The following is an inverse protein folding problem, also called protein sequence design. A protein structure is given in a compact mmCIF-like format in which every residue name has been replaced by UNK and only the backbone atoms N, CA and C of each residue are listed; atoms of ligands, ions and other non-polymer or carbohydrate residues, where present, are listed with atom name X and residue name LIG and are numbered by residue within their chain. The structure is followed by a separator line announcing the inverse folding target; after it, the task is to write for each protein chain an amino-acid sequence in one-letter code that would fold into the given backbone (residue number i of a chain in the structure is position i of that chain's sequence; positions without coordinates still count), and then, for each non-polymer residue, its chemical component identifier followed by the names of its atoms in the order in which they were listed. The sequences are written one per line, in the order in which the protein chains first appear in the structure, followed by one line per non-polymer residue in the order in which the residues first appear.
data_IF_640558103700
#
_entry.id   IF_640558103700
#
_cell.length_a   1.000
_cell.length_b   1.000
_cell.length_c   1.000
_cell.angle_alpha   90.00
_cell.angle_beta   90.00
_cell.angle_gamma   90.00
#
_symmetry.space_group_name_H-M   'P 1'
#
loop_
_entity.id
_entity.type
_entity.pdbx_description
1 polymer ?
#
# COMPACT_ATOMS: atom_id res chain seq x y z
N UNK A 1 10.33 16.28 -21.90
CA UNK A 1 11.11 15.46 -21.16
C UNK A 1 10.01 15.09 -19.87
N UNK A 2 9.53 13.55 -19.58
CA UNK A 2 8.89 13.19 -18.93
C UNK A 2 9.31 13.37 -17.70
N UNK A 3 9.32 14.02 -16.64
CA UNK A 3 9.98 14.00 -15.25
C UNK A 3 9.35 12.93 -14.38
N UNK A 4 8.71 11.88 -14.86
CA UNK A 4 7.76 10.79 -13.87
C UNK A 4 8.81 9.52 -14.02
N UNK A 5 8.51 9.11 -12.77
CA UNK A 5 9.49 7.50 -12.85
C UNK A 5 8.24 6.24 -12.28
N UNK A 6 8.48 5.50 -13.11
CA UNK A 6 7.53 4.35 -12.04
C UNK A 6 8.69 3.20 -11.60
N UNK A 7 8.37 3.53 -10.40
CA UNK A 7 9.36 2.31 -9.21
C UNK A 7 8.30 0.97 -9.37
N UNK A 8 8.87 0.23 -9.53
CA UNK A 8 7.98 -1.41 -9.03
C UNK A 8 8.97 -2.37 -8.78
N UNK A 9 8.39 -2.99 -7.30
CA UNK A 9 8.99 -3.82 -7.30
C UNK A 9 7.76 -5.24 -6.29
N UNK A 10 8.54 -6.19 -7.20
CA UNK A 10 7.52 -7.75 -6.55
C UNK A 10 8.39 -8.58 -6.12
N UNK A 11 7.86 -9.42 -5.16
CA UNK A 11 8.30 -10.71 -4.21
C UNK A 11 7.31 -11.70 -5.18
N UNK A 12 7.99 -12.81 -5.27
CA UNK A 12 7.38 -14.55 -5.75
C UNK A 12 7.22 -15.43 -5.04
N UNK A 13 6.72 -15.71 -4.93
CA UNK A 13 6.40 -16.70 -3.91
C UNK A 13 6.87 -18.23 -4.81
N UNK A 14 6.11 -18.14 -5.85
CA UNK A 14 6.58 -19.37 -7.03
C UNK A 14 6.40 -18.30 -8.19
N UNK A 15 6.65 -18.87 -9.21
CA UNK A 15 6.29 -18.77 -10.68
C UNK A 15 4.63 -18.23 -10.36
N UNK A 16 4.41 -17.22 -11.22
CA UNK A 16 2.89 -16.35 -11.28
C UNK A 16 2.29 -16.23 -9.83
N UNK A 17 2.78 -16.47 -8.90
CA UNK A 17 2.31 -16.00 -7.15
C UNK A 17 3.35 -14.84 -6.90
N UNK A 18 2.23 -13.34 -7.08
CA UNK A 18 2.92 -12.47 -6.18
C UNK A 18 2.70 -12.63 -4.64
N UNK A 19 3.64 -12.54 -3.64
CA UNK A 19 3.05 -12.55 -2.42
C UNK A 19 3.55 -10.69 -2.04
N UNK A 20 3.89 -10.06 -2.45
CA UNK A 20 3.95 -8.29 -2.15
C UNK A 20 4.57 -7.59 -3.28
N UNK A 21 3.42 -6.40 -3.75
CA UNK A 21 3.86 -5.72 -5.01
C UNK A 21 4.06 -3.99 -4.35
N UNK A 22 4.81 -3.65 -5.01
CA UNK A 22 4.68 -2.04 -4.86
C UNK A 22 4.76 -1.87 -5.89
N UNK A 23 4.31 -0.41 -5.91
CA UNK A 23 3.84 0.18 -7.76
C UNK A 23 3.94 2.15 -6.73
N UNK A 24 4.79 2.66 -7.82
CA UNK A 24 5.26 4.00 -7.41
C UNK A 24 4.90 5.06 -8.06
N UNK A 25 4.39 5.71 -8.56
CA UNK A 25 4.48 6.40 -9.67
C UNK A 25 4.65 7.77 -9.55
N UNK A 26 5.90 8.55 -9.64
CA UNK A 26 6.76 9.63 -8.78
C UNK A 26 6.85 10.63 -10.21
N UNK A 27 6.72 12.13 -9.72
CA UNK A 27 7.36 13.13 -10.51
C UNK A 27 8.51 13.81 -9.78
N UNK A 28 9.77 13.93 -10.50
CA UNK A 28 11.13 14.09 -9.79
C UNK A 28 11.17 15.55 -9.60
N UNK A 29 10.23 16.66 -11.21
CA UNK A 29 10.04 17.60 -10.90
C UNK A 29 9.81 18.54 -10.12
N UNK A 30 8.63 18.09 -9.32
CA UNK A 30 7.70 18.45 -8.69
C UNK A 30 7.72 17.71 -7.14
N UNK A 31 8.79 16.44 -7.18
CA UNK A 31 8.49 15.90 -5.89
C UNK A 31 7.18 15.51 -5.32
N UNK A 32 5.94 15.17 -6.40
CA UNK A 32 5.18 14.47 -5.80
C UNK A 32 4.68 13.19 -6.50
N UNK A 33 4.17 12.37 -5.44
CA UNK A 33 3.84 11.32 -5.77
C UNK A 33 2.54 11.05 -6.00
N UNK A 34 2.32 10.59 -7.62
CA UNK A 34 1.09 10.39 -8.11
C UNK A 34 -0.24 9.33 -8.07
N UNK A 35 0.86 8.58 -8.00
CA UNK A 35 0.07 7.22 -7.11
C UNK A 35 1.05 5.79 -6.52
N UNK A 36 0.55 5.44 -5.20
CA UNK A 36 1.15 4.74 -4.91
C UNK A 36 -0.09 3.17 -4.51
N UNK A 37 0.87 1.71 -4.88
CA UNK A 37 -0.10 0.74 -4.67
C UNK A 37 0.60 -0.16 -4.33
N UNK A 38 0.09 -0.64 -2.85
CA UNK A 38 0.54 -1.40 -1.92
C UNK A 38 -0.30 -3.13 -2.03
N UNK A 39 0.27 -4.22 -2.40
CA UNK A 39 -0.48 -5.34 -2.36
C UNK A 39 0.64 -6.20 -1.24
N UNK A 40 -0.18 -6.82 -0.52
CA UNK A 40 0.12 -8.04 -0.01
C UNK A 40 -0.86 -9.11 0.03
N UNK A 41 -0.58 -10.14 0.30
CA UNK A 41 -1.10 -11.60 -0.16
C UNK A 41 -1.52 -11.71 1.17
N UNK A 42 -1.18 -11.65 2.07
CA UNK A 42 -1.64 -12.26 3.49
C UNK A 42 -3.00 -11.10 3.80
N UNK A 43 -2.72 -9.75 3.96
CA UNK A 43 -3.58 -8.87 4.76
C UNK A 43 -4.19 -8.24 3.39
N UNK A 44 -3.81 -7.66 2.52
CA UNK A 44 -4.87 -6.53 1.46
C UNK A 44 -3.62 -5.97 0.84
N UNK A 45 -4.16 -5.01 0.17
CA UNK A 45 -4.25 -3.65 -0.50
C UNK A 45 -4.31 -2.48 -0.06
N UNK A 46 -3.41 -1.20 -0.39
CA UNK A 46 -3.40 -0.23 0.11
C UNK A 46 -2.85 0.79 -1.38
N UNK A 47 -4.03 1.35 -2.32
CA UNK A 47 -4.02 2.36 -3.13
C UNK A 47 -4.25 4.29 -2.52
N UNK A 48 -2.98 4.25 -2.87
CA UNK A 48 -3.25 6.25 -2.57
C UNK A 48 -3.10 7.24 -4.09
N UNK A 49 -4.20 7.24 -4.52
CA UNK A 49 -4.14 8.02 -5.91
C UNK A 49 -4.62 9.23 -5.90
N UNK A 50 -3.64 10.86 -6.64
CA UNK A 50 -3.61 11.95 -5.88
C UNK A 50 -3.79 12.27 -4.81
N UNK A 51 -3.45 11.32 -3.87
CA UNK A 51 -3.42 11.45 -2.47
C UNK A 51 -5.15 11.28 -1.67
N UNK A 52 -5.98 10.43 -2.71
CA UNK A 52 -7.13 9.70 -1.89
C UNK A 52 -5.95 8.37 -1.54
N UNK A 53 -6.73 7.79 -0.49
CA UNK A 53 -5.77 6.77 0.39
C UNK A 53 -7.24 5.97 0.57
N UNK A 54 -6.84 4.75 -0.57
CA UNK A 54 -8.44 3.30 0.02
C UNK A 54 -7.47 2.06 0.20
N UNK A 55 -8.31 1.40 1.52
CA UNK A 55 -7.33 0.26 1.71
C UNK A 55 -8.65 -1.01 2.06
N UNK A 56 -8.01 -1.85 1.16
CA UNK A 56 -8.81 -2.99 0.74
C UNK A 56 -8.47 -4.36 1.61
N UNK A 57 -9.23 -5.02 2.85
CA UNK A 57 -8.64 -6.20 3.66
C UNK A 57 -8.97 -7.37 2.26
N UNK A 58 -8.47 -8.39 2.34
CA UNK A 58 -8.66 -9.85 1.85
C UNK A 58 -9.72 -10.22 2.78
N UNK A 59 -10.57 -10.86 2.25
CA UNK A 59 -11.97 -11.17 2.80
C UNK A 59 -11.55 -12.56 3.68
N UNK A 60 -11.85 -13.42 4.60
CA UNK A 60 -11.64 -14.65 5.39
C UNK A 60 -12.95 -15.21 4.57
N UNK A 61 -12.99 -16.48 4.60
CA UNK A 61 -14.18 -17.07 4.16
C UNK A 61 -15.50 -17.40 4.96
N UNK A 62 -14.95 -17.31 6.43
CA UNK A 62 -15.74 -17.54 7.28
C UNK A 62 -16.84 -15.87 7.45
N UNK A 63 -15.76 -14.65 7.07
CA UNK A 63 -16.35 -13.50 7.24
C UNK A 63 -16.99 -12.67 6.20
N UNK A 64 -16.84 -13.68 4.83
CA UNK A 64 -17.95 -13.41 3.90
C UNK A 64 -19.00 -14.07 3.65
N UNK A 65 -19.49 -15.32 4.74
CA UNK A 65 -20.04 -15.88 5.16
C UNK A 65 -21.22 -15.50 6.01
N UNK A 66 -20.81 -14.48 7.23
CA UNK A 66 -21.60 -14.42 8.12
C UNK A 66 -22.75 -13.33 7.69
N UNK A 67 -24.24 -13.27 8.44
CA UNK A 67 -25.45 -12.76 8.10
C UNK A 67 -25.24 -11.21 8.27
N UNK A 68 -24.00 -10.81 9.24
CA UNK A 68 -23.64 -9.25 9.35
C UNK A 68 -23.46 -8.67 8.55
N UNK A 69 -22.29 -9.54 7.86
CA UNK A 69 -21.39 -8.70 6.73
C UNK A 69 -22.05 -8.76 5.38
N UNK A 70 -22.86 -9.71 4.83
CA UNK A 70 -23.97 -9.56 3.84
C UNK A 70 -24.46 -8.81 4.14
N UNK A 71 -24.78 -8.39 4.88
CA UNK A 71 -26.43 -7.14 4.68
C UNK A 71 -25.72 -5.62 5.19
N UNK A 72 -24.15 -5.77 5.82
CA UNK A 72 -23.14 -4.85 5.75
C UNK A 72 -22.51 -4.20 4.02
N UNK A 73 -22.57 -5.45 3.12
CA UNK A 73 -21.93 -5.11 2.29
C UNK A 73 -22.62 -4.40 1.05
N UNK A 74 -24.18 -4.91 1.42
CA UNK A 74 -25.18 -4.10 0.72
C UNK A 74 -25.88 -3.03 0.64
N UNK A 75 -25.43 -2.71 1.84
CA UNK A 75 -25.26 -0.98 2.94
C UNK A 75 -24.22 0.06 2.15
N UNK A 76 -22.96 -0.76 2.50
CA UNK A 76 -22.02 -0.06 2.51
C UNK A 76 -21.75 0.01 1.15
N UNK A 77 -22.06 -0.33 0.00
CA UNK A 77 -21.63 -0.61 -1.47
C UNK A 77 -22.24 0.80 -2.24
N UNK A 78 -23.33 1.19 -1.09
CA UNK A 78 -23.89 2.15 -1.33
C UNK A 78 -23.47 3.50 -0.82
N UNK A 79 -22.69 3.49 0.24
CA UNK A 79 -22.22 4.68 1.22
C UNK A 79 -21.11 5.29 1.39
N UNK A 80 -19.79 4.20 1.84
CA UNK A 80 -18.68 5.04 2.44
C UNK A 80 -17.31 4.03 2.32
N UNK A 81 -16.91 4.32 1.58
CA UNK A 81 -15.53 3.67 0.69
C UNK A 81 -14.03 3.87 1.49
N UNK A 82 -14.46 4.37 2.80
CA UNK A 82 -13.57 4.08 4.16
C UNK A 82 -13.10 3.38 5.41
N UNK A 83 -13.09 2.35 4.87
CA UNK A 83 -12.37 0.85 5.65
C UNK A 83 -11.00 2.09 6.50
N UNK A 84 -11.13 2.80 7.12
CA UNK A 84 -9.79 3.59 8.18
C UNK A 84 -9.53 2.47 9.28
N UNK A 85 -8.74 1.76 8.98
CA UNK A 85 -8.46 0.34 9.43
C UNK A 85 -6.86 0.74 9.32
N UNK A 86 -6.49 1.37 10.50
CA UNK A 86 -5.09 1.61 10.50
C UNK A 86 -3.93 0.58 11.38
N UNK A 87 -4.99 -0.42 11.69
CA UNK A 87 -4.04 -1.45 11.87
C UNK A 87 -3.74 -2.37 10.82
N UNK A 88 -4.51 -2.12 10.30
CA UNK A 88 -4.41 -3.60 8.51
C UNK A 88 -3.51 -2.76 7.77
N UNK A 89 -3.46 -1.78 8.08
CA UNK A 89 -2.64 0.03 7.51
C UNK A 89 -1.10 -0.56 7.60
N UNK A 90 -0.80 -0.25 8.96
CA UNK A 90 0.38 -0.57 9.41
C UNK A 90 0.89 -1.85 9.66
N UNK A 91 -0.05 -3.04 9.15
CA UNK A 91 0.46 -4.55 8.66
C UNK A 91 0.67 -4.75 7.42
N UNK A 92 0.75 -4.08 6.67
CA UNK A 92 0.83 -4.24 5.08
C UNK A 92 1.87 -3.39 4.61
N UNK A 93 1.77 -2.11 5.34
CA UNK A 93 3.34 -1.10 4.92
C UNK A 93 4.48 -2.11 5.91
N UNK A 94 4.60 -2.65 7.10
CA UNK A 94 5.39 -3.26 8.00
C UNK A 94 5.73 -3.88 7.23
N UNK A 95 5.11 -5.07 6.34
CA UNK A 95 5.85 -6.06 5.68
C UNK A 95 6.37 -5.70 4.33
N UNK A 96 6.05 -4.71 3.92
CA UNK A 96 6.36 -4.42 2.45
C UNK A 96 7.67 -3.42 2.88
N UNK A 97 7.65 -2.88 4.12
CA UNK A 97 9.48 -2.32 4.21
C UNK A 97 10.22 -3.03 4.79
N UNK A 98 9.86 -4.39 5.59
CA UNK A 98 10.69 -5.43 5.74
C UNK A 98 11.52 -6.13 4.39
N UNK A 99 10.23 -6.03 3.12
CA UNK A 99 10.51 -6.98 1.75
C UNK A 99 11.71 -5.52 1.17
N UNK A 100 11.30 -4.02 1.59
CA UNK A 100 12.31 -3.67 0.59
C UNK A 100 14.10 -3.43 1.23
N UNK A 101 14.00 -3.41 2.68
CA UNK A 101 14.98 -3.68 3.66
C UNK A 101 15.61 -4.23 3.06
N UNK A 102 15.09 -5.77 2.50
CA UNK A 102 16.17 -6.91 2.02
C UNK A 102 16.12 -6.92 0.61
N UNK A 103 15.94 -6.00 -0.17
CA UNK A 103 16.33 -5.49 -1.87
C UNK A 103 17.64 -4.47 -1.84
N UNK A 104 17.19 -3.75 -0.88
CA UNK A 104 17.86 -2.48 -1.03
C UNK A 104 19.67 -2.39 -0.77
N UNK A 105 20.37 -2.95 -1.48
CA UNK A 105 21.91 -2.38 -1.33
C UNK A 105 22.59 -1.98 -2.60
N UNK A 106 22.13 -1.32 -3.08
CA UNK A 106 22.58 -0.40 -4.21
C UNK A 106 22.74 1.24 -4.18
N UNK A 107 23.80 2.02 -4.74
CA UNK A 107 23.63 3.26 -4.25
C UNK A 107 23.02 4.28 -4.67
N UNK A 108 22.63 4.01 -5.99
CA UNK A 108 21.68 5.39 -6.77
C UNK A 108 20.72 5.79 -6.74
N UNK A 109 20.09 4.22 -6.03
CA UNK A 109 18.62 4.44 -6.14
C UNK A 109 18.19 5.00 -4.21
N UNK A 110 18.77 4.62 -3.73
CA UNK A 110 18.82 4.83 -2.11
C UNK A 110 18.52 6.24 -1.52
N UNK A 111 18.72 7.51 -2.66
CA UNK A 111 17.84 8.72 -1.79
C UNK A 111 16.41 8.73 -2.52
N UNK A 112 16.05 8.14 -3.50
CA UNK A 112 14.76 8.27 -3.93
C UNK A 112 14.00 7.30 -3.16
N UNK A 113 14.26 5.94 -3.10
CA UNK A 113 13.65 5.06 -2.17
C UNK A 113 14.08 5.60 -0.36
N UNK A 114 14.61 5.96 -0.35
CA UNK A 114 14.89 7.11 1.24
C UNK A 114 13.81 7.85 1.33
N UNK A 115 13.73 8.82 0.32
CA UNK A 115 12.64 9.85 0.52
C UNK A 115 11.01 9.20 0.64
N UNK A 116 11.04 8.48 -0.19
CA UNK A 116 9.78 7.75 -0.04
C UNK A 116 9.26 6.80 0.88
N UNK A 117 10.07 5.82 1.58
CA UNK A 117 10.14 5.43 2.94
C UNK A 117 9.98 6.33 3.89
N UNK A 118 10.22 7.32 4.07
CA UNK A 118 9.99 8.48 4.85
C UNK A 118 8.56 9.52 4.12
N UNK A 119 8.60 9.36 2.75
CA UNK A 119 7.10 9.47 2.77
C UNK A 119 5.92 8.56 3.00
N UNK A 120 6.01 7.72 2.77
CA UNK A 120 5.10 6.42 3.33
C UNK A 120 4.92 6.31 4.79
N UNK A 121 6.17 6.67 5.28
CA UNK A 121 6.29 7.22 7.28
C UNK A 121 5.73 7.83 7.43
N UNK A 122 5.54 9.37 6.93
CA UNK A 122 4.95 10.37 7.20
C UNK A 122 3.30 10.20 6.65
N UNK A 123 2.90 9.91 5.61
CA UNK A 123 1.97 9.06 5.16
C UNK A 123 0.70 8.52 6.34
N UNK A 124 1.39 7.15 6.93
CA UNK A 124 0.94 6.32 7.79
C UNK A 124 1.39 6.12 9.42
N UNK A 125 2.58 6.91 9.15
CA UNK A 125 2.30 6.74 10.59
C UNK A 125 3.21 8.24 11.42
N UNK A 126 2.59 9.53 10.93
CA UNK A 126 2.92 10.88 11.69
C UNK A 126 1.54 11.29 12.40
N UNK A 127 0.59 10.24 12.90
CA UNK A 127 -0.63 10.77 13.75
C UNK A 127 -0.30 10.00 14.76
N UNK A 128 1.20 10.26 15.23
CA UNK A 128 1.18 9.66 16.78
C UNK A 128 1.83 11.41 17.32
N UNK A 129 1.68 12.07 18.38
CA UNK A 129 1.66 12.83 19.24
C UNK A 129 1.56 11.84 20.65
N UNK A 130 2.37 11.59 21.11
CA UNK A 130 3.17 10.95 22.15
C UNK A 130 4.10 10.68 22.88
#
# INVERSE_FOLDING_TARGET
MENIITLEYKEELRRDFTKNYLKIIYNKKTEIYNEIYLYNYEHGIIEITNGVKTVHRWENEEEAQSHSYLNRRYTATFLDGEINDIELEKEIINELLKYLGTIFIKKEEETIINKMLEYIRKLFFNTLPG
#
